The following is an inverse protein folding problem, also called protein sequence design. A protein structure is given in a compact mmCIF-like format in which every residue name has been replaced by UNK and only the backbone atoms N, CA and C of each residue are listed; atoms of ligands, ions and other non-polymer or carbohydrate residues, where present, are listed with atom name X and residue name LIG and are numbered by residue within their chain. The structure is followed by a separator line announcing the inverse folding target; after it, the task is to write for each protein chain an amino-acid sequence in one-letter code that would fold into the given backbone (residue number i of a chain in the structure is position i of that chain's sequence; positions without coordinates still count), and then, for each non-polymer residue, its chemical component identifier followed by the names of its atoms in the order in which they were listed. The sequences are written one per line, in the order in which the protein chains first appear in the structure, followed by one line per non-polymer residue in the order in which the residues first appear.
data_IF_124195233801
#
_entry.id   IF_124195233801
#
_cell.length_a   1.000
_cell.length_b   1.000
_cell.length_c   1.000
_cell.angle_alpha   90.00
_cell.angle_beta   90.00
_cell.angle_gamma   90.00
#
_symmetry.space_group_name_H-M   'P 1'
#
loop_
_entity.id
_entity.type
_entity.pdbx_description
1 polymer ?
#
# COMPACT_ATOMS: atom_id res chain seq x y z
N UNK A 1 18.19 3.70 20.74
CA UNK A 1 17.58 2.81 21.60
C UNK A 1 17.74 3.01 22.89
N UNK A 2 16.74 2.74 23.72
CA UNK A 2 16.37 2.73 25.48
C UNK A 2 17.89 3.32 26.15
N UNK A 3 17.63 3.88 27.10
CA UNK A 3 18.79 4.65 27.76
C UNK A 3 18.97 3.51 28.90
N UNK A 4 17.94 2.77 29.41
CA UNK A 4 17.76 1.97 30.48
C UNK A 4 17.32 0.36 30.20
N UNK A 5 17.58 0.09 31.31
CA UNK A 5 17.13 -1.57 30.44
C UNK A 5 15.71 -1.83 31.37
N UNK A 6 15.05 -0.88 32.05
CA UNK A 6 13.70 -0.70 32.61
C UNK A 6 12.94 0.15 31.52
N UNK A 7 13.02 1.10 30.61
CA UNK A 7 12.97 1.74 29.25
C UNK A 7 12.38 0.61 28.39
N UNK A 8 13.66 -0.13 28.35
CA UNK A 8 13.33 -1.47 27.41
C UNK A 8 12.27 -2.13 27.31
N UNK A 9 11.85 -3.13 28.60
CA UNK A 9 10.75 -3.45 29.13
C UNK A 9 10.01 -2.63 29.12
N UNK A 10 9.69 -1.71 29.34
CA UNK A 10 8.41 -0.79 29.60
C UNK A 10 7.98 -0.60 28.06
N UNK A 11 8.89 -0.79 27.06
CA UNK A 11 8.48 -0.38 25.78
C UNK A 11 8.00 -1.65 24.98
N UNK A 12 8.98 -3.14 25.70
CA UNK A 12 8.51 -4.40 24.97
C UNK A 12 7.23 -4.55 25.35
N UNK A 13 6.90 -4.42 26.85
CA UNK A 13 5.28 -4.55 27.56
C UNK A 13 4.34 -3.98 26.63
N UNK A 14 4.80 -2.92 26.16
CA UNK A 14 3.70 -1.53 25.40
C UNK A 14 3.22 -2.43 23.86
N UNK A 15 4.98 -2.73 23.18
CA UNK A 15 4.38 -3.43 21.82
C UNK A 15 3.94 -4.89 21.76
N UNK A 16 3.77 -5.48 23.28
CA UNK A 16 3.33 -6.92 23.52
C UNK A 16 1.60 -6.08 23.87
N UNK A 17 1.13 -5.52 24.42
CA UNK A 17 -0.08 -4.73 24.75
C UNK A 17 -0.88 -4.17 22.81
N UNK A 18 -0.08 -3.41 22.39
CA UNK A 18 -0.41 -3.46 20.89
C UNK A 18 -0.77 -4.30 19.80
N UNK A 19 0.33 -5.36 20.19
CA UNK A 19 0.13 -6.09 19.39
C UNK A 19 -1.13 -7.43 19.63
N UNK A 20 -1.65 -7.69 20.68
CA UNK A 20 -2.44 -8.14 21.54
C UNK A 20 -4.26 -7.76 21.09
N UNK A 21 -3.94 -6.22 20.66
CA UNK A 21 -5.22 -5.41 20.37
C UNK A 21 -5.44 -5.57 19.08
N UNK A 22 -4.64 -5.71 18.34
CA UNK A 22 -4.27 -5.91 16.91
C UNK A 22 -4.74 -7.64 16.40
N UNK A 23 -5.02 -8.36 17.60
CA UNK A 23 -5.24 -9.62 17.37
C UNK A 23 -4.29 -10.84 17.04
N UNK A 24 -2.71 -10.32 17.50
CA UNK A 24 -1.64 -11.20 17.42
C UNK A 24 -1.95 -11.96 18.48
N UNK A 25 -1.39 -13.03 18.34
CA UNK A 25 -1.08 -14.25 19.55
C UNK A 25 0.28 -13.76 20.32
N UNK A 26 0.34 -13.84 21.52
CA UNK A 26 1.58 -13.85 22.94
C UNK A 26 2.96 -14.35 22.08
N UNK A 27 2.54 -15.93 21.77
CA UNK A 27 3.77 -16.25 21.78
C UNK A 27 4.04 -16.17 19.89
N UNK A 28 3.08 -15.57 19.08
CA UNK A 28 4.13 -14.79 17.86
C UNK A 28 4.96 -13.58 17.81
N UNK A 29 4.01 -12.33 19.02
CA UNK A 29 5.05 -11.57 19.19
C UNK A 29 6.34 -11.76 20.07
N UNK A 30 6.09 -12.52 21.14
CA UNK A 30 7.28 -13.15 21.92
C UNK A 30 8.42 -13.40 21.44
N UNK A 31 7.93 -14.30 19.84
CA UNK A 31 8.64 -14.74 19.08
C UNK A 31 9.56 -13.55 18.04
N UNK A 32 8.42 -13.06 17.76
CA UNK A 32 9.24 -11.73 16.84
C UNK A 32 10.63 -10.70 17.61
N UNK A 33 10.38 -10.82 19.25
CA UNK A 33 10.88 -10.45 20.04
C UNK A 33 12.14 -10.88 19.95
N UNK A 34 12.03 -11.80 20.53
CA UNK A 34 13.44 -12.74 20.90
C UNK A 34 14.37 -13.03 19.03
N UNK A 35 13.66 -13.27 18.01
CA UNK A 35 14.20 -12.98 17.28
C UNK A 35 15.34 -11.69 16.57
N UNK A 36 14.55 -10.51 16.98
CA UNK A 36 15.35 -9.14 16.87
C UNK A 36 15.94 -8.80 17.68
N UNK A 37 15.95 -9.70 19.34
CA UNK A 37 16.76 -9.43 20.41
C UNK A 37 18.34 -10.29 20.17
N UNK A 38 18.13 -11.49 19.39
CA UNK A 38 19.02 -12.17 19.03
C UNK A 38 19.55 -11.67 17.59
N UNK A 39 19.36 -10.83 16.72
CA UNK A 39 19.88 -10.27 15.33
C UNK A 39 20.84 -9.17 16.44
N UNK A 40 19.97 -8.36 17.07
CA UNK A 40 20.75 -6.97 17.69
C UNK A 40 21.70 -7.93 18.39
N UNK A 41 21.65 -8.77 19.33
CA UNK A 41 23.21 -9.47 19.86
C UNK A 41 24.09 -9.53 19.06
N UNK A 42 23.82 -10.51 17.93
CA UNK A 42 25.27 -11.13 17.07
C UNK A 42 25.68 -9.69 16.35
N UNK A 43 24.68 -8.63 16.27
CA UNK A 43 25.59 -7.81 15.20
C UNK A 43 26.36 -6.61 16.24
N UNK A 44 26.05 -6.81 17.83
CA UNK A 44 26.94 -6.35 18.46
C UNK A 44 27.80 -7.18 19.14
N UNK A 45 27.78 -8.50 18.96
CA UNK A 45 29.30 -9.52 19.25
C UNK A 45 30.16 -9.11 18.13
N UNK A 46 29.98 -8.91 16.69
CA UNK A 46 30.75 -8.80 15.74
C UNK A 46 31.01 -7.47 16.06
N UNK A 47 30.84 -6.28 17.05
CA UNK A 47 31.47 -5.07 17.02
C UNK A 47 32.50 -5.24 18.02
N UNK A 48 32.57 -6.38 18.94
CA UNK A 48 33.23 -6.00 20.33
C UNK A 48 34.31 -7.05 19.59
N UNK A 49 34.33 -8.45 18.38
CA UNK A 49 35.40 -8.69 18.04
C UNK A 49 36.68 -7.52 16.93
N UNK A 50 37.19 -6.67 17.51
CA UNK A 50 38.06 -5.73 17.35
C UNK A 50 39.67 -6.94 17.15
N UNK A 51 40.21 -6.97 15.65
CA UNK A 51 41.14 -7.80 16.06
C UNK A 51 42.18 -6.73 16.02
N UNK A 52 42.89 -6.90 17.07
CA UNK A 52 43.83 -6.22 17.57
C UNK A 52 44.98 -7.30 16.30
N UNK A 53 45.44 -5.93 15.39
CA UNK A 53 47.18 -6.15 14.92
C UNK A 53 46.54 -4.93 13.68
N UNK A 54 47.87 -4.43 13.64
CA UNK A 54 47.56 -2.91 12.62
C UNK A 54 48.64 -3.81 11.28
N UNK A 55 47.35 -4.18 10.44
CA UNK A 55 47.47 -4.41 8.73
C UNK A 55 46.94 -3.63 7.99
N UNK A 56 47.33 -2.80 7.07
CA UNK A 56 46.06 -2.18 5.98
C UNK A 56 44.88 -2.43 6.04
N UNK A 57 43.63 -2.60 6.67
CA UNK A 57 42.68 -2.74 6.32
C UNK A 57 41.83 -2.16 4.76
N UNK A 58 41.80 -2.72 3.53
CA UNK A 58 41.45 -2.43 2.56
C UNK A 58 40.06 -2.13 2.41
N UNK A 59 39.60 -0.87 2.27
CA UNK A 59 38.00 -0.45 2.35
C UNK A 59 37.24 -1.37 1.08
N UNK A 60 36.25 -2.51 1.85
CA UNK A 60 35.22 -2.94 0.36
C UNK A 60 34.14 -2.48 -0.16
N UNK A 61 33.89 -2.68 -1.35
CA UNK A 61 33.38 -1.93 -2.20
C UNK A 61 32.73 -3.44 -3.13
N UNK A 62 31.52 -3.62 -3.19
CA UNK A 62 30.70 -4.26 -3.66
C UNK A 62 29.99 -3.79 -5.16
N UNK A 63 29.80 -4.61 -6.28
CA UNK A 63 30.07 -3.93 -7.45
C UNK A 63 28.87 -5.50 -8.35
N UNK A 64 27.78 -4.85 -8.42
CA UNK A 64 27.14 -6.08 -9.24
C UNK A 64 27.25 -6.04 -10.85
N UNK A 65 27.46 -6.85 -11.14
CA UNK A 65 27.29 -7.13 -12.54
C UNK A 65 26.57 -8.50 -13.13
N UNK A 66 26.14 -8.10 -14.57
CA UNK A 66 25.44 -9.23 -14.46
C UNK A 66 26.14 -10.38 -15.72
N UNK A 67 25.94 -11.14 -15.20
CA UNK A 67 26.76 -12.94 -16.11
C UNK A 67 26.16 -12.42 -17.29
N UNK A 68 26.99 -12.60 -17.67
CA UNK A 68 27.77 -12.69 -19.53
C UNK A 68 28.81 -13.56 -19.93
N UNK A 69 29.04 -14.64 -19.10
CA UNK A 69 30.04 -15.50 -19.45
C UNK A 69 31.49 -15.14 -19.61
N UNK A 70 31.95 -15.00 -20.61
CA UNK A 70 33.37 -14.50 -20.54
C UNK A 70 33.78 -12.81 -20.82
N UNK A 71 32.75 -12.56 -20.98
CA UNK A 71 32.71 -11.01 -20.83
C UNK A 71 32.74 -10.30 -19.81
N UNK A 72 32.18 -10.90 -19.04
CA UNK A 72 31.99 -11.00 -17.07
C UNK A 72 33.52 -10.70 -16.82
N UNK A 73 33.83 -12.14 -16.90
CA UNK A 73 35.25 -12.35 -16.89
C UNK A 73 36.34 -11.42 -16.57
N UNK A 74 36.06 -10.99 -18.07
CA UNK A 74 37.62 -10.23 -18.69
C UNK A 74 36.78 -8.52 -18.08
N UNK A 75 35.67 -8.29 -17.99
CA UNK A 75 35.39 -6.88 -17.01
C UNK A 75 35.95 -6.88 -15.97
N UNK A 76 35.33 -8.14 -15.00
CA UNK A 76 35.81 -8.16 -13.50
C UNK A 76 37.37 -7.90 -13.50
N UNK A 77 38.12 -8.81 -14.10
CA UNK A 77 39.84 -8.71 -14.49
C UNK A 77 40.36 -7.20 -14.82
N UNK A 78 39.98 -6.61 -15.52
CA UNK A 78 40.35 -5.60 -16.23
C UNK A 78 39.75 -4.32 -15.47
N UNK A 79 38.78 -4.04 -14.91
CA UNK A 79 38.36 -3.46 -13.77
C UNK A 79 38.98 -3.93 -11.78
N UNK A 80 39.27 -4.80 -12.01
CA UNK A 80 40.34 -5.44 -10.53
C UNK A 80 42.05 -4.77 -10.74
N UNK A 81 42.57 -5.01 -12.13
CA UNK A 81 43.52 -4.37 -12.13
C UNK A 81 43.57 -3.32 -12.71
N UNK A 82 42.70 -2.21 -13.06
CA UNK A 82 42.79 -0.95 -12.90
C UNK A 82 42.13 -0.08 -11.30
N UNK A 83 41.76 -0.53 -10.38
CA UNK A 83 41.49 -0.54 -9.24
C UNK A 83 42.78 -0.51 -8.24
N UNK A 84 43.40 -1.75 -8.44
CA UNK A 84 44.69 -2.32 -7.82
C UNK A 84 45.95 -1.11 -8.06
N UNK A 85 45.58 -0.64 -9.68
CA UNK A 85 46.84 0.45 -9.94
C UNK A 85 46.36 1.81 -9.25
N UNK A 86 44.91 2.03 -9.65
CA UNK A 86 44.14 3.90 -8.91
C UNK A 86 43.72 3.99 -7.40
N UNK A 87 43.80 2.93 -7.02
CA UNK A 87 43.37 2.68 -5.45
C UNK A 87 43.51 1.36 -4.51
N UNK A 88 44.50 0.99 -4.24
CA UNK A 88 44.98 0.48 -3.71
C UNK A 88 44.57 -0.39 -2.45
N UNK A 89 43.87 0.93 -1.81
CA UNK A 89 42.93 1.12 -0.50
C UNK A 89 41.75 0.76 -0.49
N UNK A 90 41.59 -0.06 -2.11
CA UNK A 90 40.08 -0.25 -1.73
C UNK A 90 39.88 -2.15 -2.69
N UNK A 91 39.52 -2.30 -2.18
CA UNK A 91 39.16 -4.42 -2.05
C UNK A 91 37.75 -3.82 -2.60
N UNK A 92 37.34 -4.24 -4.08
CA UNK A 92 36.60 -4.65 -5.26
C UNK A 92 36.22 -6.08 -5.37
N UNK A 93 34.67 -6.53 -4.83
CA UNK A 93 34.33 -7.86 -4.80
C UNK A 93 33.18 -7.45 -5.71
N UNK A 94 33.39 -8.75 -6.84
CA UNK A 94 31.86 -8.32 -7.75
C UNK A 94 30.96 -9.84 -7.70
N UNK A 95 29.62 -9.62 -7.54
CA UNK A 95 28.55 -10.73 -7.81
C UNK A 95 27.96 -10.18 -8.92
N UNK A 96 27.54 -11.55 -9.72
CA UNK A 96 26.75 -11.50 -10.35
C UNK A 96 25.41 -11.88 -10.62
N UNK A 97 24.58 -11.43 -11.24
CA UNK A 97 23.16 -11.70 -10.95
C UNK A 97 23.02 -11.55 -12.76
N UNK A 98 21.82 -12.99 -12.82
CA UNK A 98 20.91 -13.46 -13.82
C UNK A 98 20.62 -12.05 -14.92
N UNK A 99 21.17 -12.00 -15.82
CA UNK A 99 19.74 -10.79 -16.86
C UNK A 99 18.17 -10.53 -16.11
N UNK A 100 17.84 -9.97 -16.13
CA UNK A 100 16.15 -10.05 -15.90
C UNK A 100 15.72 -10.78 -17.21
N UNK A 101 14.44 -10.87 -16.87
CA UNK A 101 13.79 -12.27 -17.95
C UNK A 101 13.51 -11.19 -18.75
N UNK A 102 12.91 -11.92 -20.00
CA UNK A 102 12.74 -11.15 -21.61
C UNK A 102 11.56 -10.46 -21.06
N UNK A 103 10.47 -11.18 -20.17
CA UNK A 103 9.12 -10.40 -19.88
C UNK A 103 9.30 -9.26 -18.78
N UNK A 104 10.53 -8.79 -18.38
CA UNK A 104 10.62 -6.99 -17.96
C UNK A 104 11.21 -6.30 -18.55
N UNK A 105 11.63 -6.59 -20.23
CA UNK A 105 11.87 -5.62 -21.18
C UNK A 105 10.98 -5.58 -21.96
N UNK A 106 9.49 -6.32 -21.86
CA UNK A 106 8.29 -5.95 -22.76
C UNK A 106 7.35 -6.23 -21.96
N UNK A 107 6.77 -5.11 -22.25
CA UNK A 107 5.04 -5.15 -21.67
C UNK A 107 4.69 -6.24 -21.96
N UNK A 108 3.91 -7.11 -21.94
CA UNK A 108 3.80 -8.73 -22.02
C UNK A 108 2.27 -8.05 -22.33
N UNK A 109 1.12 -7.62 -21.90
CA UNK A 109 0.12 -7.19 -21.11
C UNK A 109 -0.36 -5.81 -21.41
N UNK A 110 -1.67 -5.54 -22.15
CA UNK A 110 -1.97 -3.72 -22.04
C UNK A 110 -2.86 -3.30 -21.03
N UNK A 111 -2.09 -2.19 -20.56
CA UNK A 111 -2.28 -1.57 -19.47
C UNK A 111 -4.05 -1.50 -19.04
N UNK A 112 -4.45 -2.33 -17.61
CA UNK A 112 -5.86 -2.25 -17.48
C UNK A 112 -6.35 -0.54 -17.30
N UNK A 113 -7.15 -0.32 -17.62
CA UNK A 113 -7.86 1.03 -17.60
C UNK A 113 -8.46 0.90 -16.03
N UNK A 114 -8.53 2.35 -15.75
CA UNK A 114 -8.65 2.73 -14.01
C UNK A 114 -9.96 1.97 -13.51
N UNK A 115 -10.84 2.31 -14.18
CA UNK A 115 -12.33 1.72 -13.92
C UNK A 115 -12.33 0.10 -14.26
N UNK A 116 -11.67 -0.35 -14.70
CA UNK A 116 -11.65 -1.60 -14.50
C UNK A 116 -10.73 -2.38 -13.46
N UNK A 117 -9.98 -2.09 -12.86
CA UNK A 117 -9.15 -2.34 -11.76
C UNK A 117 -9.42 -3.15 -10.69
N UNK A 118 -9.35 -3.43 -9.95
CA UNK A 118 -9.74 -4.14 -8.67
C UNK A 118 -8.93 -4.23 -7.09
N UNK A 119 -9.33 -4.63 -6.19
CA UNK A 119 -8.35 -4.76 -5.09
C UNK A 119 -7.34 -3.44 -4.85
N UNK A 120 -8.35 -2.15 -4.85
CA UNK A 120 -7.68 -1.10 -4.78
C UNK A 120 -8.53 -0.62 -3.68
N UNK A 121 -7.55 0.75 -3.18
CA UNK A 121 -8.16 2.01 -2.04
C UNK A 121 -7.88 3.34 -3.16
N UNK A 122 -8.86 3.42 -3.03
CA UNK A 122 -9.32 4.37 -4.18
C UNK A 122 -10.19 5.88 -3.23
N UNK A 123 -10.12 6.94 -4.02
CA UNK A 123 -10.47 8.74 -3.35
C UNK A 123 -11.50 8.88 -4.28
N UNK A 124 -12.30 9.59 -4.23
CA UNK A 124 -13.71 10.47 -4.94
C UNK A 124 -13.93 11.80 -4.01
N UNK A 125 -14.00 12.50 -4.85
CA UNK A 125 -13.90 14.33 -4.55
C UNK A 125 -15.22 14.30 -5.19
N UNK A 126 -16.40 15.22 -3.90
CA UNK A 126 -16.63 16.44 -4.75
C UNK A 126 -16.83 17.27 -5.29
N UNK A 127 -17.46 17.32 -6.72
CA UNK A 127 -16.95 18.59 -7.47
C UNK A 127 -17.30 20.12 -6.64
N UNK A 128 -18.11 20.17 -5.91
CA UNK A 128 -18.84 21.16 -5.06
C UNK A 128 -18.37 21.81 -3.90
N UNK A 129 -17.40 20.88 -3.10
CA UNK A 129 -16.67 20.95 -1.73
C UNK A 129 -15.49 20.33 -1.83
N UNK A 130 -14.59 20.77 -0.58
CA UNK A 130 -13.64 19.91 -0.20
C UNK A 130 -13.47 18.81 0.18
N UNK A 131 -14.91 18.23 0.56
CA UNK A 131 -14.90 17.08 1.17
C UNK A 131 -14.68 15.56 0.05
N UNK A 132 -14.07 14.89 0.47
CA UNK A 132 -13.36 13.28 0.07
C UNK A 132 -13.55 12.13 0.80
N UNK A 133 -14.15 11.31 0.28
CA UNK A 133 -14.20 10.17 0.66
C UNK A 133 -13.04 8.82 0.13
N UNK A 134 -12.56 8.07 1.01
CA UNK A 134 -11.75 6.98 0.69
C UNK A 134 -12.25 5.49 1.09
N UNK A 135 -12.73 5.12 0.23
CA UNK A 135 -13.18 3.97 -0.33
C UNK A 135 -11.96 2.23 -0.69
N UNK A 136 -12.18 1.02 -0.04
CA UNK A 136 -11.59 0.21 -1.02
C UNK A 136 -12.52 -0.85 -1.93
N UNK A 137 -12.33 -1.29 -2.67
CA UNK A 137 -12.85 -2.33 -3.42
C UNK A 137 -11.90 -3.37 -3.99
N UNK A 138 -12.69 -5.01 -3.65
CA UNK A 138 -12.12 -6.00 -4.32
C UNK A 138 -12.80 -6.23 -5.50
N UNK A 139 -14.10 -5.74 -5.80
CA UNK A 139 -14.66 -5.59 -7.53
C UNK A 139 -13.97 -4.41 -7.85
N UNK A 140 -14.13 -4.91 -9.85
CA UNK A 140 -13.87 -3.75 -10.12
C UNK A 140 -14.25 -2.20 -10.02
N UNK A 141 -13.54 -1.37 -10.06
CA UNK A 141 -13.88 -0.25 -9.58
C UNK A 141 -15.17 0.68 -10.23
N UNK A 142 -15.02 0.14 -11.28
CA UNK A 142 -16.58 0.78 -12.07
C UNK A 142 -18.12 -0.17 -11.39
N UNK A 143 -18.25 -1.12 -11.06
CA UNK A 143 -19.01 -1.81 -10.09
C UNK A 143 -19.29 -0.91 -8.69
N UNK A 144 -18.30 -0.87 -8.32
CA UNK A 144 -18.31 -0.20 -6.74
C UNK A 144 -18.69 1.59 -7.03
N UNK A 145 -18.19 1.79 -8.07
CA UNK A 145 -18.57 3.18 -8.33
C UNK A 145 -20.36 3.52 -8.28
N UNK A 146 -20.90 2.33 -9.42
CA UNK A 146 -22.17 1.72 -9.49
C UNK A 146 -23.21 1.81 -8.29
N UNK A 147 -22.55 0.87 -7.47
CA UNK A 147 -23.36 0.56 -5.75
C UNK A 147 -23.24 1.93 -5.00
N UNK A 148 -22.41 3.32 -5.50
CA UNK A 148 -22.13 4.12 -4.73
C UNK A 148 -22.86 5.37 -5.63
N UNK A 149 -23.76 5.25 -6.39
CA UNK A 149 -25.02 5.92 -7.57
C UNK A 149 -24.26 6.04 -8.36
N UNK A 150 -23.39 6.13 -9.19
CA UNK A 150 -23.04 6.40 -10.23
C UNK A 150 -23.29 5.98 -11.24
N UNK A 151 -23.71 6.93 -12.65
CA UNK A 151 -24.67 6.86 -13.61
C UNK A 151 -24.05 5.27 -14.67
N UNK A 152 -25.14 4.14 -14.39
CA UNK A 152 -24.24 3.15 -15.61
C UNK A 152 -24.73 3.64 -16.87
N UNK A 153 -23.71 3.41 -17.73
CA UNK A 153 -23.25 3.83 -19.45
C UNK A 153 -23.96 2.91 -19.77
N UNK A 154 -24.71 3.77 -21.12
CA UNK A 154 -25.52 3.13 -21.95
C UNK A 154 -25.12 1.98 -22.40
N UNK A 155 -24.08 1.71 -22.55
CA UNK A 155 -23.36 0.39 -22.97
C UNK A 155 -23.43 -1.02 -22.33
N UNK A 156 -23.95 -0.53 -20.74
CA UNK A 156 -23.89 -1.59 -19.89
C UNK A 156 -25.39 -2.29 -19.58
N UNK A 157 -26.41 -1.26 -20.30
CA UNK A 157 -27.95 -2.24 -20.37
C UNK A 157 -28.32 -3.00 -20.87
N UNK A 158 -27.73 -3.72 -22.22
CA UNK A 158 -27.76 -4.59 -22.57
C UNK A 158 -27.30 -6.07 -22.32
N UNK A 159 -26.27 -6.09 -21.47
CA UNK A 159 -25.85 -7.42 -20.59
C UNK A 159 -26.69 -7.89 -19.52
N UNK A 160 -27.99 -7.39 -19.24
CA UNK A 160 -28.74 -7.69 -17.56
C UNK A 160 -30.19 -7.91 -18.56
N UNK A 161 -30.55 -7.74 -19.76
CA UNK A 161 -31.65 -7.77 -19.77
C UNK A 161 -32.24 -9.28 -20.27
N UNK A 162 -31.38 -10.51 -19.71
CA UNK A 162 -32.18 -12.03 -20.06
C UNK A 162 -32.25 -12.71 -18.90
N UNK A 163 -33.48 -12.04 -17.97
CA UNK A 163 -34.06 -12.41 -16.73
C UNK A 163 -35.30 -11.71 -17.24
N UNK A 164 -36.33 -12.11 -17.69
CA UNK A 164 -37.92 -12.39 -17.40
C UNK A 164 -37.92 -10.88 -17.22
N UNK A 165 -39.08 -10.62 -18.67
CA UNK A 165 -40.03 -9.86 -18.64
C UNK A 165 -41.56 -10.95 -18.16
N UNK A 166 -42.29 -9.94 -17.08
CA UNK A 166 -43.31 -9.68 -17.02
C UNK A 166 -43.78 -9.77 -15.99
N UNK A 167 -44.33 -8.33 -15.99
CA UNK A 167 -45.95 -7.36 -15.30
C UNK A 167 -46.28 -6.21 -15.53
N UNK A 168 -47.04 -5.77 -16.17
CA UNK A 168 -47.88 -4.92 -16.94
C UNK A 168 -48.57 -4.03 -15.80
N UNK A 169 -48.62 -2.64 -15.51
CA UNK A 169 -49.08 -1.89 -15.09
C UNK A 169 -48.92 -0.50 -14.95
N UNK A 170 -49.37 0.41 -15.99
CA UNK A 170 -50.15 1.81 -15.66
C UNK A 170 -49.88 2.73 -14.41
N UNK A 171 -49.95 4.09 -14.44
CA UNK A 171 -50.00 5.43 -14.02
C UNK A 171 -50.97 5.22 -12.93
N UNK A 172 -49.83 5.63 -11.52
CA UNK A 172 -50.85 6.99 -11.24
C UNK A 172 -49.48 7.26 -9.64
N UNK A 173 -49.41 8.99 -9.76
CA UNK A 173 -48.95 9.94 -8.50
C UNK A 173 -48.49 9.38 -7.42
N UNK A 174 -47.65 10.73 -7.30
CA UNK A 174 -47.64 11.27 -6.14
C UNK A 174 -47.14 10.74 -4.64
N UNK A 175 -45.46 10.20 -4.57
CA UNK A 175 -45.14 10.16 -3.33
C UNK A 175 -43.46 10.17 -3.57
N UNK A 176 -42.75 11.10 -3.90
CA UNK A 176 -40.81 11.08 -4.02
C UNK A 176 -40.38 10.86 -2.98
N UNK A 177 -41.00 11.67 -1.97
CA UNK A 177 -40.17 11.91 -0.62
C UNK A 177 -39.94 10.97 0.32
N UNK A 178 -40.77 10.45 0.28
CA UNK A 178 -41.14 9.13 1.42
C UNK A 178 -40.65 7.61 1.32
N UNK A 179 -40.39 7.53 0.00
CA UNK A 179 -39.71 6.03 0.06
C UNK A 179 -38.18 5.96 0.10
N UNK A 180 -37.32 6.85 0.55
CA UNK A 180 -35.72 7.09 -0.39
C UNK A 180 -34.83 6.55 1.07
N UNK A 181 -35.48 6.37 2.14
CA UNK A 181 -34.46 5.97 3.13
C UNK A 181 -33.94 4.72 3.16
N UNK A 182 -34.14 3.67 2.58
CA UNK A 182 -33.65 2.18 2.38
C UNK A 182 -33.22 1.84 1.30
N UNK A 183 -32.48 3.20 0.51
CA UNK A 183 -32.14 2.74 -0.88
C UNK A 183 -30.35 3.61 -0.66
N UNK A 184 -30.39 4.02 0.80
CA UNK A 184 -28.91 4.93 0.65
C UNK A 184 -28.24 3.25 1.23
N UNK A 185 -27.06 3.11 -0.10
CA UNK A 185 -26.20 2.37 -0.14
C UNK A 185 -24.94 2.75 0.75
N UNK A 186 -24.25 3.96 0.67
CA UNK A 186 -23.31 4.49 1.37
C UNK A 186 -23.19 5.81 1.89
N UNK A 187 -22.13 6.36 1.81
CA UNK A 187 -21.88 7.92 2.64
C UNK A 187 -21.82 8.67 1.83
N UNK A 188 -21.32 8.73 0.63
CA UNK A 188 -21.50 8.93 -0.88
C UNK A 188 -22.11 9.72 -1.03
N UNK A 189 -23.19 8.42 -1.57
CA UNK A 189 -24.88 8.49 -2.07
C UNK A 189 -25.67 9.28 -1.10
N UNK A 190 -25.52 9.20 0.55
CA UNK A 190 -25.70 10.01 1.26
C UNK A 190 -25.78 11.61 0.75
N UNK A 191 -24.47 11.88 1.14
CA UNK A 191 -23.98 13.31 0.64
C UNK A 191 -24.64 14.08 -0.29
N UNK A 192 -24.65 13.47 -1.33
CA UNK A 192 -25.45 13.86 -2.79
C UNK A 192 -26.75 14.34 -2.44
N UNK A 193 -27.42 13.40 -1.66
CA UNK A 193 -29.17 13.48 -1.24
C UNK A 193 -28.83 14.54 -0.34
N UNK A 194 -28.40 14.82 0.18
CA UNK A 194 -28.51 15.89 1.54
C UNK A 194 -28.03 17.18 1.15
N UNK A 195 -26.79 17.65 0.10
CA UNK A 195 -26.45 18.45 0.01
C UNK A 195 -26.95 18.96 -1.66
N UNK A 196 -27.23 17.77 -2.35
CA UNK A 196 -27.29 17.85 -4.19
C UNK A 196 -26.29 18.33 -4.37
N UNK A 197 -25.61 17.85 -4.01
CA UNK A 197 -23.81 18.14 -4.92
C UNK A 197 -23.77 16.79 -5.79
N UNK A 198 -22.69 16.74 -6.38
CA UNK A 198 -22.47 16.49 -7.55
C UNK A 198 -20.93 15.67 -7.31
N UNK A 199 -20.86 14.61 -8.10
CA UNK A 199 -19.54 13.87 -7.28
C UNK A 199 -19.26 13.47 -8.30
N UNK A 200 -17.51 13.51 -8.53
CA UNK A 200 -16.79 13.20 -9.96
C UNK A 200 -16.26 11.97 -9.84
N UNK A 201 -17.22 11.35 -10.55
CA UNK A 201 -17.67 9.67 -10.78
C UNK A 201 -15.80 9.50 -11.57
N UNK A 202 -15.71 10.31 -12.92
CA UNK A 202 -14.44 10.36 -13.57
C UNK A 202 -13.53 10.05 -13.16
N UNK A 203 -12.85 11.13 -12.40
CA UNK A 203 -11.76 11.89 -11.71
C UNK A 203 -11.64 10.93 -10.06
N UNK A 204 -12.24 9.85 -10.24
CA UNK A 204 -12.15 9.23 -8.95
C UNK A 204 -10.27 8.31 -8.86
N UNK A 205 -9.48 8.77 -7.67
CA UNK A 205 -7.77 8.52 -7.81
C UNK A 205 -7.79 7.12 -7.15
N UNK A 206 -7.00 6.52 -7.58
CA UNK A 206 -6.63 4.76 -6.90
C UNK A 206 -5.20 5.57 -6.50
N UNK A 207 -5.39 5.46 -5.00
CA UNK A 207 -4.75 5.65 -3.90
C UNK A 207 -3.23 4.51 -3.77
N UNK A 208 -3.95 3.48 -3.44
CA UNK A 208 -3.08 1.97 -3.16
C UNK A 208 -4.08 0.93 -3.80
N UNK A 209 -2.88 -0.11 -3.91
CA UNK A 209 -3.17 -1.27 -4.49
C UNK A 209 -2.79 -2.40 -3.68
N UNK A 210 -3.24 -3.46 -3.78
CA UNK A 210 -3.08 -4.72 -2.92
C UNK A 210 -3.69 -6.12 -3.19
N UNK A 211 -3.28 -7.32 -3.96
CA UNK A 211 -4.17 -8.60 -3.89
C UNK A 211 -4.21 -9.31 -2.88
N UNK A 212 -4.26 -9.26 -1.08
CA UNK A 212 -4.63 -9.40 -0.20
C UNK A 212 -5.51 -9.02 0.24
N UNK A 213 -6.79 -9.11 0.81
CA UNK A 213 -7.94 -8.89 1.37
C UNK A 213 -7.30 -7.79 2.89
N UNK A 214 -6.91 -8.46 3.92
CA UNK A 214 -6.70 -8.17 4.84
C UNK A 214 -5.34 -6.66 5.07
N UNK A 215 -4.55 -6.59 3.99
CA UNK A 215 -3.81 -5.79 3.15
C UNK A 215 -4.40 -4.52 2.83
N UNK A 216 -5.74 -4.94 2.40
CA UNK A 216 -6.33 -3.75 1.21
C UNK A 216 -7.27 -3.23 2.83
N UNK A 217 -7.40 -3.58 3.73
CA UNK A 217 -8.27 -2.83 4.59
C UNK A 217 -7.21 -2.49 5.45
N UNK A 218 -6.38 -3.05 5.82
CA UNK A 218 -5.09 -1.80 6.80
C UNK A 218 -4.86 -0.73 6.08
N UNK A 219 -4.29 -1.13 4.90
CA UNK A 219 -4.53 0.66 3.86
C UNK A 219 -5.16 1.52 4.00
N UNK A 220 -6.89 1.20 3.70
CA UNK A 220 -7.62 1.75 3.70
C UNK A 220 -7.77 2.40 5.12
N UNK A 221 -7.38 1.64 6.76
CA UNK A 221 -7.48 2.11 7.48
C UNK A 221 -6.60 3.68 8.07
N UNK A 222 -5.81 2.99 7.49
CA UNK A 222 -4.32 3.91 7.52
C UNK A 222 -4.53 5.62 7.05
N UNK A 223 -4.71 5.11 5.74
CA UNK A 223 -5.66 6.27 5.01
C UNK A 223 -6.46 7.06 5.51
N UNK A 224 -7.58 6.20 5.74
CA UNK A 224 -8.60 7.41 6.25
C UNK A 224 -8.00 7.98 7.64
N UNK A 225 -7.31 7.42 9.04
CA UNK A 225 -6.87 7.58 9.81
C UNK A 225 -5.57 8.96 9.34
N UNK A 226 -5.27 8.87 8.32
CA UNK A 226 -4.22 10.42 7.98
C UNK A 226 -4.61 10.86 7.74
N UNK A 227 -5.92 11.06 6.45
CA UNK A 227 -6.45 11.96 5.94
C UNK A 227 -7.46 12.54 6.48
N UNK A 228 -7.94 11.89 7.06
CA UNK A 228 -9.35 12.29 7.89
C UNK A 228 -10.64 12.56 6.89
N UNK A 229 -11.16 11.96 6.11
CA UNK A 229 -11.56 12.14 5.12
C UNK A 229 -13.60 12.76 5.46
N UNK A 230 -13.74 13.58 4.95
CA UNK A 230 -14.85 14.46 5.53
C UNK A 230 -16.21 13.33 5.56
N UNK A 231 -16.17 12.71 3.93
CA UNK A 231 -17.17 11.63 3.92
C UNK A 231 -17.16 10.71 4.19
N UNK A 232 -16.03 10.21 5.17
CA UNK A 232 -15.61 8.58 5.43
C UNK A 232 -16.85 8.60 7.17
N UNK A 233 -17.90 7.98 7.44
CA UNK A 233 -18.59 7.76 7.94
C UNK A 233 -17.58 6.98 9.67
N UNK A 234 -17.03 6.09 8.91
CA UNK A 234 -15.88 5.62 10.46
C UNK A 234 -14.82 6.30 9.95
N UNK A 235 -13.96 6.16 11.11
CA UNK A 235 -12.46 6.70 10.81
C UNK A 235 -11.47 5.13 10.69
N UNK A 236 -12.10 4.25 10.33
CA UNK A 236 -11.56 3.44 9.62
C UNK A 236 -11.96 1.95 9.75
N UNK A 237 -11.42 1.29 9.06
CA UNK A 237 -12.21 -0.21 8.24
C UNK A 237 -11.94 -1.00 8.77
N UNK A 238 -10.97 -1.33 9.81
CA UNK A 238 -10.64 -2.29 11.09
C UNK A 238 -10.13 -1.90 12.17
N UNK A 239 -10.18 -2.20 13.01
CA UNK A 239 -9.47 -2.12 14.38
C UNK A 239 -8.03 -1.84 14.42
N UNK A 240 -7.19 -0.87 14.08
CA UNK A 240 -6.02 -1.29 13.97
C UNK A 240 -5.69 -0.19 15.09
N UNK A 241 -4.86 -0.79 16.10
CA UNK A 241 -3.48 0.27 16.71
C UNK A 241 -2.49 0.36 16.12
N UNK A 242 -1.95 1.60 15.65
CA UNK A 242 -0.67 1.93 15.25
C UNK A 242 0.18 2.71 16.41
N UNK A 243 1.32 2.40 15.75
CA UNK A 243 2.44 3.15 17.29
C UNK A 243 3.28 4.00 16.28
N UNK A 244 4.00 5.33 16.56
CA UNK A 244 3.21 6.14 17.42
C UNK A 244 2.57 6.95 16.82
N UNK A 245 0.72 7.26 17.20
CA UNK A 245 0.07 8.07 16.62
C UNK A 245 -0.85 7.95 14.80
N UNK A 246 -0.02 6.98 14.36
CA UNK A 246 -0.25 6.88 13.21
C UNK A 246 1.10 6.51 12.18
N UNK A 247 0.46 6.47 10.70
CA UNK A 247 1.85 7.46 9.75
C UNK A 247 2.09 8.68 9.88
N UNK A 248 3.15 8.85 10.26
CA UNK A 248 3.52 10.49 9.95
C UNK A 248 3.02 10.96 8.46
N UNK A 249 2.58 12.46 8.59
CA UNK A 249 1.66 13.06 7.11
C UNK A 249 2.90 13.05 6.38
N UNK A 250 3.66 13.19 6.82
CA UNK A 250 5.44 13.45 5.93
C UNK A 250 5.69 12.45 5.28
N UNK A 251 5.52 11.33 5.63
CA UNK A 251 5.68 9.85 4.79
C UNK A 251 4.54 9.72 3.19
N UNK A 252 3.60 10.35 4.17
CA UNK A 252 2.48 10.56 2.47
C UNK A 252 2.72 11.95 2.01
N UNK A 253 3.49 12.48 2.13
CA UNK A 253 3.47 13.97 0.72
C UNK A 253 4.38 13.45 -0.04
N UNK A 254 4.60 12.24 -1.10
CA UNK A 254 5.38 11.82 -2.18
C UNK A 254 3.96 11.80 -3.20
N UNK A 255 3.05 12.15 -3.30
CA UNK A 255 1.97 11.91 -4.05
C UNK A 255 0.70 13.05 -4.21
N UNK A 256 0.41 13.54 -3.35
CA UNK A 256 -1.54 14.77 -3.01
C UNK A 256 -1.06 15.54 -3.80
N UNK A 257 0.28 16.31 -4.21
CA UNK A 257 -0.05 17.58 -5.35
C UNK A 257 0.49 17.41 -6.52
N UNK A 258 -0.10 16.07 -7.52
CA UNK A 258 1.00 16.46 -9.02
C UNK A 258 -0.43 15.99 -9.47
N UNK A 259 -0.99 16.70 -10.76
CA UNK A 259 -2.23 15.69 -11.57
C UNK A 259 -3.50 16.37 -11.11
#
# INVERSE_FOLDING_TARGET
ICSTYTSLAAEFNEIRRIGLLNGYTSSFIDTIIGIKLSQYRKKNNDVIQSPQTGYDVKKRMYVEIPFIENATKEFRNNITHICNKLRPDLDIQFFMKSPPAVQMLYQTEDPINKKMKSDVVYSIKCTQCQHSYIGKTERQCIKRLHEHGAPKSSSQQEQQHSKQQDDNCTHQSNNIVELRRSEITSAVQQHQIETGHQINWDNFRIVMQDNHYYRLLIKESLLIKAYEPELNRTTRSVPLIVFPDGLQQELLHKQFDND
#
